data_IF_134730404724
#
_entry.id   IF_134730404724
#
_cell.length_a   1.000
_cell.length_b   1.000
_cell.length_c   1.000
_cell.angle_alpha   90.00
_cell.angle_beta   90.00
_cell.angle_gamma   90.00
#
_symmetry.space_group_name_H-M   'P 1'
#
loop_
_entity.id
_entity.type
_entity.pdbx_description
1 polymer ?
#
# COMPACT_ATOMS: atom_id res chain seq x y z
N UNK A 1 9.42 -7.42 12.38
CA UNK A 1 8.55 -6.38 11.63
C UNK A 1 7.44 -5.79 11.70
N UNK A 2 6.79 -6.00 12.77
CA UNK A 2 5.72 -5.01 13.86
C UNK A 2 5.91 -3.49 13.66
N UNK A 3 7.32 -3.57 13.87
CA UNK A 3 7.44 -1.81 13.78
C UNK A 3 7.21 -1.05 12.53
N UNK A 4 7.63 -1.94 11.42
CA UNK A 4 7.58 -1.23 10.03
C UNK A 4 6.05 -1.39 9.29
N UNK A 5 5.34 -2.75 9.83
CA UNK A 5 3.60 -2.52 9.22
C UNK A 5 2.59 -1.68 9.75
N UNK A 6 3.63 -1.08 11.29
CA UNK A 6 2.92 -0.05 11.70
C UNK A 6 3.16 1.28 11.02
N UNK A 7 4.43 1.76 11.26
CA UNK A 7 4.74 2.63 10.14
C UNK A 7 4.32 3.08 8.79
N UNK A 8 3.97 1.79 8.17
CA UNK A 8 3.02 1.69 6.93
C UNK A 8 1.54 2.18 7.09
N UNK A 9 0.95 1.45 7.80
CA UNK A 9 -0.47 1.60 8.18
C UNK A 9 -0.43 2.99 9.11
N UNK A 10 0.27 3.67 9.55
CA UNK A 10 0.09 5.12 10.12
C UNK A 10 0.06 5.60 8.84
N UNK A 11 1.33 5.65 7.91
CA UNK A 11 1.20 6.86 6.68
C UNK A 11 0.08 6.19 5.74
N UNK A 12 -0.56 5.53 5.85
CA UNK A 12 -1.85 4.84 5.03
C UNK A 12 -3.01 5.64 5.59
N UNK A 13 -3.47 5.46 7.20
CA UNK A 13 -4.15 6.24 7.48
C UNK A 13 -4.19 7.90 7.41
N UNK A 14 -2.65 8.52 7.50
CA UNK A 14 -2.83 9.70 7.18
C UNK A 14 -3.04 10.14 5.71
N UNK A 15 -2.88 9.13 4.72
CA UNK A 15 -3.12 9.96 3.17
C UNK A 15 -4.18 9.38 3.08
N UNK A 16 -4.85 8.06 3.39
CA UNK A 16 -6.29 7.69 2.74
C UNK A 16 -7.13 7.52 3.89
N UNK A 17 -7.33 8.47 5.36
CA UNK A 17 -8.48 8.12 6.17
C UNK A 17 -9.55 7.36 5.64
N UNK A 18 -10.56 8.04 4.81
CA UNK A 18 -11.75 7.32 4.28
C UNK A 18 -11.75 6.54 3.87
N UNK A 19 -10.27 6.20 3.15
CA UNK A 19 -10.63 4.77 2.62
C UNK A 19 -10.40 3.90 3.29
N UNK A 20 -9.69 3.69 4.42
CA UNK A 20 -8.77 3.33 5.70
C UNK A 20 -10.36 2.76 6.61
N UNK A 21 -10.62 3.91 6.76
CA UNK A 21 -12.11 3.41 7.95
C UNK A 21 -12.81 2.74 6.99
N UNK A 22 -13.19 3.21 5.86
CA UNK A 22 -14.35 2.45 4.72
C UNK A 22 -13.84 0.63 4.35
N UNK A 23 -12.77 0.25 4.58
CA UNK A 23 -12.20 -1.26 4.03
C UNK A 23 -12.23 -1.69 5.92
N UNK A 24 -11.59 -0.92 6.72
CA UNK A 24 -11.74 -1.64 8.24
C UNK A 24 -13.31 -2.07 8.88
N UNK A 25 -14.36 -1.37 8.23
CA UNK A 25 -15.45 -1.35 8.10
C UNK A 25 -16.37 -2.34 6.86
N UNK A 26 -15.49 -2.86 6.39
CA UNK A 26 -15.86 -3.78 5.54
C UNK A 26 -17.30 -3.01 4.12
N UNK A 27 -16.39 -1.88 4.24
CA UNK A 27 -17.30 -1.08 3.26
C UNK A 27 -17.07 -0.36 1.81
N UNK A 28 -17.74 -0.31 1.04
CA UNK A 28 -17.07 0.68 -0.18
C UNK A 28 -16.27 2.00 0.07
N UNK A 29 -14.78 2.09 -0.46
CA UNK A 29 -14.88 3.54 -0.53
C UNK A 29 -15.02 4.42 -1.04
N UNK A 30 -15.15 5.50 -1.01
CA UNK A 30 -15.65 6.74 -1.36
C UNK A 30 -15.84 6.54 -3.22
N UNK A 31 -16.58 6.98 -3.50
CA UNK A 31 -16.55 7.16 -5.29
C UNK A 31 -15.25 8.47 -5.86
N UNK A 32 -14.99 9.10 -5.21
CA UNK A 32 -14.02 9.98 -5.72
C UNK A 32 -12.30 9.68 -4.76
N UNK A 33 -12.51 8.42 -4.12
CA UNK A 33 -10.82 8.09 -4.11
C UNK A 33 -9.99 8.27 -5.36
N UNK A 34 -8.93 8.06 -5.42
CA UNK A 34 -8.01 7.89 -5.95
C UNK A 34 -7.70 6.38 -6.49
N UNK A 35 -7.89 5.65 -5.23
CA UNK A 35 -7.92 4.49 -5.53
C UNK A 35 -9.17 3.77 -5.82
N UNK A 36 -9.66 4.49 -6.34
CA UNK A 36 -10.99 3.79 -6.44
C UNK A 36 -11.18 2.73 -7.86
N UNK A 37 -9.66 2.95 -9.10
CA UNK A 37 -9.81 2.28 -10.14
C UNK A 37 -8.72 0.95 -9.74
N UNK A 38 -8.38 1.00 -8.46
CA UNK A 38 -7.79 -0.28 -8.05
C UNK A 38 -8.44 -1.12 -7.24
N UNK A 39 -8.14 -2.55 -7.83
CA UNK A 39 -8.54 -3.01 -6.55
C UNK A 39 -8.02 -3.73 -5.08
N UNK A 40 -8.47 -2.66 -3.96
CA UNK A 40 -7.97 -2.83 -2.93
C UNK A 40 -8.19 -3.67 -1.65
N UNK A 41 -7.82 -3.31 -0.99
CA UNK A 41 -8.48 -4.56 0.38
C UNK A 41 -7.31 -3.96 1.30
N UNK A 42 -7.60 -4.85 3.01
CA UNK A 42 -6.95 -4.54 3.88
C UNK A 42 -6.08 -6.09 4.24
N UNK A 43 -4.49 -5.92 4.65
CA UNK A 43 -4.15 -7.04 5.12
C UNK A 43 -3.03 -6.71 6.11
N UNK A 44 -3.53 -7.19 7.12
CA UNK A 44 -2.46 -6.87 8.70
C UNK A 44 -2.82 -5.48 9.26
N UNK A 45 -3.82 -4.98 8.59
CA UNK A 45 -4.01 -3.73 8.68
C UNK A 45 -4.08 -2.24 7.97
N UNK A 46 -3.10 -2.87 6.76
CA UNK A 46 -2.10 -2.43 5.48
C UNK A 46 -3.22 -2.50 4.38
N UNK A 47 -3.46 -1.18 3.95
CA UNK A 47 -3.77 -0.86 2.08
C UNK A 47 -3.36 -1.66 1.50
N UNK A 48 -3.79 -2.85 0.68
CA UNK A 48 -2.90 -3.54 -0.19
C UNK A 48 -4.04 -3.74 -1.95
N UNK A 49 -3.06 -4.13 -2.76
CA UNK A 49 -4.04 -3.57 -4.28
C UNK A 49 -3.76 -5.58 -4.30
N UNK A 50 -5.07 -5.69 -5.27
CA UNK A 50 -4.85 -7.55 -5.75
C UNK A 50 -5.75 -7.01 -7.02
N UNK A 51 -5.99 -8.25 -7.68
CA UNK A 51 -6.80 -8.11 -9.39
C UNK A 51 -5.99 -9.26 -10.14
N UNK A 52 -5.32 -8.26 -10.98
CA UNK A 52 -4.75 -9.34 -12.19
C UNK A 52 -4.17 -10.19 -11.90
N UNK A 53 -3.14 -10.10 -11.07
CA UNK A 53 -2.28 -11.63 -10.29
C UNK A 53 -2.75 -12.14 -9.29
N UNK A 54 -4.36 -12.50 -9.12
CA UNK A 54 -4.70 -13.17 -8.18
C UNK A 54 -4.24 -14.27 -8.57
N UNK A 55 -4.50 -15.04 -9.52
CA UNK A 55 -4.38 -16.22 -9.91
C UNK A 55 -3.06 -16.78 -10.60
N UNK A 56 -2.10 -15.57 -10.13
CA UNK A 56 -0.55 -16.21 -10.75
C UNK A 56 0.07 -16.96 -9.77
N UNK A 57 1.22 -17.88 -10.01
CA UNK A 57 1.78 -18.43 -9.25
C UNK A 57 2.75 -17.76 -8.61
N UNK A 58 2.28 -17.16 -7.34
CA UNK A 58 3.48 -15.49 -6.96
C UNK A 58 2.97 -15.70 -5.23
N UNK A 59 4.23 -15.49 -4.39
CA UNK A 59 3.53 -15.23 -3.11
C UNK A 59 2.79 -14.07 -2.99
N UNK A 60 1.99 -14.45 -1.67
CA UNK A 60 0.99 -13.63 -1.24
C UNK A 60 1.86 -11.88 -1.57
N UNK A 61 2.80 -11.59 -1.01
CA UNK A 61 2.84 -10.28 -0.83
C UNK A 61 3.15 -9.66 -2.67
N UNK A 62 3.72 -10.56 -3.40
CA UNK A 62 4.13 -9.70 -4.79
C UNK A 62 2.75 -9.89 -5.67
N UNK A 63 1.74 -10.81 -5.25
CA UNK A 63 0.29 -11.09 -5.79
C UNK A 63 -0.36 -9.99 -5.78
N UNK A 64 -0.30 -9.56 -3.93
CA UNK A 64 -0.82 -8.45 -3.59
C UNK A 64 0.23 -7.19 -2.95
N UNK A 65 0.74 -6.25 -3.21
CA UNK A 65 1.64 -5.18 -3.33
C UNK A 65 0.78 -4.19 -2.23
N UNK A 66 1.79 -3.96 -1.20
CA UNK A 66 1.51 -2.80 -0.50
C UNK A 66 1.15 -1.28 -0.88
N UNK A 67 0.32 -0.76 -0.83
CA UNK A 67 -0.14 0.99 -1.16
C UNK A 67 0.64 1.28 -0.61
N UNK A 68 2.12 2.42 -1.21
CA UNK A 68 2.80 3.25 -0.44
C UNK A 68 2.37 4.38 -0.61
N UNK A 69 1.60 5.29 0.03
CA UNK A 69 1.50 7.13 -0.04
C UNK A 69 2.98 7.34 -1.18
N UNK A 70 2.52 7.76 -2.21
CA UNK A 70 4.32 8.67 -2.94
C UNK A 70 4.14 9.47 -1.88
N UNK A 71 3.85 10.62 -1.69
CA UNK A 71 4.22 12.00 -0.92
C UNK A 71 4.17 11.63 0.81
N UNK A 72 4.68 10.15 1.26
CA UNK A 72 4.68 10.21 2.39
C UNK A 72 6.22 10.35 2.64
N UNK A 73 6.78 10.42 4.17
CA UNK A 73 8.59 10.64 4.04
C UNK A 73 8.79 9.05 4.48
N UNK A 74 7.83 7.88 4.35
CA UNK A 74 8.59 6.97 4.78
C UNK A 74 8.57 5.89 3.61
N UNK A 75 7.88 6.46 2.27
CA UNK A 75 7.77 6.02 1.04
C UNK A 75 9.26 6.32 0.45
N UNK A 76 9.24 7.92 0.57
CA UNK A 76 10.96 8.22 0.16
C UNK A 76 12.15 7.70 1.08
N UNK A 77 11.85 7.32 2.08
CA UNK A 77 12.57 6.50 2.64
C UNK A 77 13.21 5.35 1.95
N UNK A 78 12.29 4.58 1.79
CA UNK A 78 12.00 3.76 1.09
C UNK A 78 12.78 3.14 0.12
N UNK A 79 12.35 4.19 -1.15
CA UNK A 79 12.76 4.67 -2.14
C UNK A 79 14.11 4.87 -2.59
N UNK A 80 14.38 5.61 -1.28
CA UNK A 80 16.37 6.05 -1.57
C UNK A 80 16.89 4.68 -0.99
N UNK A 81 16.51 4.36 0.51
CA UNK A 81 17.30 2.81 0.56
C UNK A 81 17.02 1.73 -0.41
N UNK A 82 16.31 1.73 -1.36
CA UNK A 82 16.51 0.60 -2.78
C UNK A 82 17.11 1.56 -4.05
N UNK A 83 16.77 2.70 -3.72
CA UNK A 83 17.57 3.30 -4.70
C UNK A 83 19.40 3.28 -4.63
N UNK A 84 19.82 3.02 -3.35
CA UNK A 84 20.99 3.20 -3.50
C UNK A 84 21.91 1.69 -3.17
N UNK A 85 20.56 1.11 -3.04
CA UNK A 85 21.03 -0.56 -2.69
C UNK A 85 21.06 -1.37 -3.86
N UNK A 86 20.38 -0.28 -5.16
CA UNK A 86 20.87 -0.89 -6.28
C UNK A 86 21.45 0.43 -7.37
N UNK A 87 22.47 0.84 -6.24
CA UNK A 87 22.92 1.42 -7.20
C UNK A 87 22.80 2.30 -8.32
N UNK A 88 21.71 3.35 -8.03
CA UNK A 88 21.00 4.16 -8.45
C UNK A 88 19.91 3.70 -9.61
N UNK A 89 19.60 2.71 -9.77
CA UNK A 89 18.65 1.72 -10.29
C UNK A 89 17.51 3.36 -10.77
N UNK A 90 16.90 3.60 -11.71
CA UNK A 90 15.68 4.51 -12.45
C UNK A 90 14.85 4.69 -11.33
N UNK A 91 14.06 5.63 -11.80
CA UNK A 91 13.00 6.10 -10.66
C UNK A 91 11.40 5.11 -11.37
#
# INVERSE_FOLDING_TARGET
>A
MVAEQRLITYAQREAFPEEHEALAKNKDIPGRSKLRSLNIGLRYGMIVVGGRLDNANLSQDQRQPINLPYNHRITQLIFLDYHMKLLHCGP
#
